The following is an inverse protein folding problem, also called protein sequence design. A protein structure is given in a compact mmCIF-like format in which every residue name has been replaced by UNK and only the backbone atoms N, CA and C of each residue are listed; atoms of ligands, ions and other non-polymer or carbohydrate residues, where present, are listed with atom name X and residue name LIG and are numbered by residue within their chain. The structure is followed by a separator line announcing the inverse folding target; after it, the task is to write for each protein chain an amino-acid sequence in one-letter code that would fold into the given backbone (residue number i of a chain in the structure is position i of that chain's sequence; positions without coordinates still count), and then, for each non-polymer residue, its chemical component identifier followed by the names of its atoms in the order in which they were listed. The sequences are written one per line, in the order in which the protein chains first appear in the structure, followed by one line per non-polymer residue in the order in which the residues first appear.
data_IF_914857619141
#
_entry.id   IF_914857619141
#
_cell.length_a   1.000
_cell.length_b   1.000
_cell.length_c   1.000
_cell.angle_alpha   90.00
_cell.angle_beta   90.00
_cell.angle_gamma   90.00
#
_symmetry.space_group_name_H-M   'P 1'
#
loop_
_entity.id
_entity.type
_entity.pdbx_description
1 polymer ?
#
# COMPACT_ATOMS: atom_id res chain seq x y z
N UNK A 1 -6.97 -4.62 11.00
CA UNK A 1 -6.21 -4.38 10.11
C UNK A 1 -6.10 -4.74 8.85
N UNK A 2 -5.91 -4.77 7.68
CA UNK A 2 -5.50 -5.44 6.31
C UNK A 2 -4.07 -5.68 5.84
N UNK A 3 -3.63 -6.96 6.50
CA UNK A 3 -2.75 -6.78 5.90
C UNK A 3 -2.02 -8.11 4.68
N UNK A 4 -1.64 -7.38 4.10
CA UNK A 4 -0.79 -8.42 2.19
C UNK A 4 -0.47 -9.07 2.90
N UNK A 5 0.94 -8.94 3.32
CA UNK A 5 1.68 -10.23 4.40
C UNK A 5 2.16 -10.18 5.37
N UNK A 6 2.12 -11.04 6.45
CA UNK A 6 2.70 -10.79 7.86
C UNK A 6 4.11 -12.02 8.02
N UNK A 7 4.85 -11.63 7.97
CA UNK A 7 6.22 -11.97 8.18
C UNK A 7 6.95 -11.87 9.35
N UNK A 8 7.42 -12.72 9.76
CA UNK A 8 8.40 -13.32 11.50
C UNK A 8 9.90 -12.66 10.80
N UNK A 9 10.25 -11.79 11.53
CA UNK A 9 11.63 -11.49 12.05
C UNK A 9 12.39 -12.09 13.02
N UNK A 10 13.58 -13.00 12.54
CA UNK A 10 14.13 -13.94 13.60
C UNK A 10 15.66 -13.44 13.44
N UNK A 11 16.49 -13.58 13.97
CA UNK A 11 17.57 -13.49 13.98
C UNK A 11 18.43 -15.43 13.97
N UNK A 12 19.09 -14.96 13.19
CA UNK A 12 19.70 -16.42 12.93
C UNK A 12 21.23 -16.46 12.74
N UNK A 13 21.56 -17.40 13.62
CA UNK A 13 23.40 -17.10 14.10
C UNK A 13 23.99 -15.74 14.67
N UNK A 14 23.04 -14.42 15.35
CA UNK A 14 23.50 -13.88 15.77
C UNK A 14 23.29 -12.66 14.63
N UNK A 15 22.60 -12.88 13.21
CA UNK A 15 22.56 -12.02 12.17
C UNK A 15 20.89 -11.71 12.05
N UNK A 16 20.21 -10.86 11.69
CA UNK A 16 19.18 -10.56 11.10
C UNK A 16 19.25 -10.81 9.27
N UNK A 17 17.84 -11.11 8.88
CA UNK A 17 17.42 -11.43 7.59
C UNK A 17 17.77 -10.14 7.03
N UNK A 18 18.46 -9.22 6.43
CA UNK A 18 18.77 -7.69 5.90
C UNK A 18 17.96 -7.71 5.20
N UNK A 19 18.13 -9.04 3.99
CA UNK A 19 17.33 -9.35 2.84
C UNK A 19 15.74 -9.42 3.09
N UNK A 20 15.66 -10.45 3.58
CA UNK A 20 13.84 -10.49 3.95
C UNK A 20 13.54 -8.68 4.26
N UNK A 21 14.09 -8.58 5.19
CA UNK A 21 13.80 -6.78 5.45
C UNK A 21 13.52 -5.85 4.58
N UNK A 22 14.59 -5.62 3.54
CA UNK A 22 14.76 -4.87 2.38
C UNK A 22 13.38 -5.19 1.88
N UNK A 23 13.55 -6.69 1.16
CA UNK A 23 12.71 -7.36 0.47
C UNK A 23 11.08 -6.63 0.76
N UNK A 24 10.59 -7.22 1.69
CA UNK A 24 9.42 -6.95 2.65
C UNK A 24 9.38 -5.34 2.41
N UNK A 25 10.23 -4.75 2.93
CA UNK A 25 9.61 -3.31 2.67
C UNK A 25 9.26 -2.90 1.09
N UNK A 26 10.04 -3.31 0.41
CA UNK A 26 9.80 -2.89 -1.18
C UNK A 26 8.36 -3.69 -1.58
N UNK A 27 8.05 -4.70 -1.07
CA UNK A 27 6.45 -5.45 -1.39
C UNK A 27 5.01 -4.61 -0.51
N UNK A 28 5.79 -3.91 0.32
CA UNK A 28 5.22 -2.68 1.04
C UNK A 28 4.36 -1.52 0.41
N UNK A 29 5.32 -1.20 -1.06
CA UNK A 29 4.13 -0.74 -2.13
C UNK A 29 3.00 -1.00 -2.55
N UNK A 30 2.69 -2.51 -2.73
CA UNK A 30 1.66 -2.83 -2.99
C UNK A 30 0.19 -3.55 -1.71
N UNK A 31 0.81 -3.24 -0.77
CA UNK A 31 0.04 -3.52 0.87
C UNK A 31 1.05 -3.62 1.58
N UNK A 32 -0.22 -2.78 2.95
CA UNK A 32 0.40 -2.96 4.52
C UNK A 32 1.22 -4.25 4.42
N UNK A 33 2.43 -4.58 4.44
CA UNK A 33 3.03 -5.81 5.70
C UNK A 33 3.77 -5.08 7.33
N UNK A 34 3.42 -6.55 7.87
CA UNK A 34 3.77 -6.35 8.97
C UNK A 34 4.73 -7.27 9.35
N UNK A 35 5.78 -6.56 10.09
CA UNK A 35 6.85 -7.65 10.52
C UNK A 35 6.20 -8.16 12.11
N UNK A 36 6.56 -9.14 12.21
CA UNK A 36 6.61 -10.20 14.10
C UNK A 36 8.06 -10.12 14.23
N UNK A 37 8.09 -9.24 14.98
CA UNK A 37 9.80 -9.20 15.88
C UNK A 37 9.88 -10.31 16.89
N UNK A 38 10.61 -11.00 16.21
CA UNK A 38 10.74 -12.07 17.24
C UNK A 38 12.15 -12.49 18.13
N UNK A 39 12.79 -11.57 19.05
CA UNK A 39 14.25 -11.31 19.83
C UNK A 39 14.89 -10.22 19.06
N UNK A 40 14.10 -9.58 18.23
CA UNK A 40 14.49 -8.31 17.82
C UNK A 40 13.56 -7.06 17.86
N UNK A 41 14.45 -6.01 17.86
CA UNK A 41 14.28 -4.52 18.48
C UNK A 41 14.06 -3.85 17.05
N UNK A 42 12.75 -3.11 16.77
CA UNK A 42 12.58 -1.89 16.05
C UNK A 42 13.96 -0.95 15.46
N UNK A 43 14.10 -0.94 16.58
CA UNK A 43 15.90 0.20 15.56
C UNK A 43 16.76 -0.93 15.09
N UNK A 44 16.72 -2.22 15.36
CA UNK A 44 17.69 -3.02 14.53
C UNK A 44 17.18 -2.68 13.22
N UNK A 45 15.76 -3.38 13.29
CA UNK A 45 15.55 -3.07 11.79
C UNK A 45 15.11 -1.63 11.08
N UNK A 46 14.89 -0.74 11.95
CA UNK A 46 15.64 0.49 11.17
C UNK A 46 16.84 0.51 10.41
N UNK A 47 17.94 0.46 11.61
CA UNK A 47 19.43 0.41 10.89
C UNK A 47 19.31 0.02 9.26
N UNK A 48 18.79 -0.99 9.33
CA UNK A 48 18.34 -2.16 8.23
C UNK A 48 17.98 -1.03 6.82
N UNK A 49 16.91 -0.57 7.25
CA UNK A 49 15.91 0.48 6.67
C UNK A 49 16.45 1.90 5.93
N UNK A 50 16.92 2.30 7.17
CA UNK A 50 17.26 3.84 7.45
C UNK A 50 17.91 4.17 5.29
N UNK A 51 18.64 3.64 5.28
CA UNK A 51 19.19 3.67 3.44
C UNK A 51 18.52 3.55 2.66
N UNK A 52 17.29 2.72 2.67
CA UNK A 52 16.46 2.51 1.36
C UNK A 52 15.10 3.25 1.96
N UNK A 53 14.92 3.24 2.99
CA UNK A 53 13.28 4.41 3.03
C UNK A 53 13.30 5.57 2.49
N UNK A 54 14.03 6.36 1.81
CA UNK A 54 14.50 7.24 0.94
C UNK A 54 14.49 7.10 -0.83
N UNK A 55 13.73 5.86 -0.60
CA UNK A 55 14.45 5.35 -2.38
C UNK A 55 12.62 5.01 -2.70
N UNK A 56 11.71 5.18 -1.85
CA UNK A 56 10.36 4.63 -1.98
C UNK A 56 9.36 5.70 -1.81
N UNK A 57 8.93 6.54 -2.44
CA UNK A 57 7.64 7.22 -2.08
C UNK A 57 6.93 7.11 -0.80
N UNK A 58 6.73 8.57 -0.14
CA UNK A 58 6.33 8.07 0.94
C UNK A 58 4.80 7.73 0.91
N UNK A 59 4.06 7.88 -0.16
CA UNK A 59 2.77 7.50 -0.30
C UNK A 59 2.29 6.01 0.01
N UNK A 60 3.77 5.26 0.35
CA UNK A 60 3.72 3.42 0.76
C UNK A 60 2.93 3.18 1.62
N UNK A 61 1.88 2.35 1.83
CA UNK A 61 1.89 1.62 3.12
C UNK A 61 2.68 1.45 3.99
N UNK A 62 3.88 1.14 3.52
CA UNK A 62 5.07 1.14 4.83
C UNK A 62 4.77 -0.54 5.33
N UNK A 63 6.20 -0.70 6.56
CA UNK A 63 5.82 -1.44 6.97
C UNK A 63 5.57 -1.42 8.49
N UNK A 64 4.79 -2.26 9.31
CA UNK A 64 3.98 -2.32 10.74
C UNK A 64 4.92 -3.28 11.58
N UNK A 65 5.57 -2.76 12.81
CA UNK A 65 6.37 -4.02 13.67
C UNK A 65 5.40 -4.14 15.08
N UNK A 66 5.21 -5.48 14.84
CA UNK A 66 4.73 -6.22 16.32
C UNK A 66 5.48 -6.66 17.06
N UNK A 67 5.47 -7.10 18.10
CA UNK A 67 6.23 -7.87 18.90
C UNK A 67 5.86 -9.22 19.24
N UNK A 68 6.48 -10.02 19.16
CA UNK A 68 5.70 -11.90 18.92
C UNK A 68 5.11 -11.50 20.08
N UNK A 69 5.37 -11.43 21.29
CA UNK A 69 4.53 -11.10 22.25
C UNK A 69 3.36 -10.32 22.64
N UNK A 70 3.42 -9.10 21.73
CA UNK A 70 1.79 -8.90 21.32
C UNK A 70 0.59 -9.73 20.80
N UNK A 71 0.26 -10.87 21.51
CA UNK A 71 -0.52 -11.84 20.74
C UNK A 71 -1.94 -11.68 20.36
N UNK A 72 -2.37 -9.88 20.76
CA UNK A 72 -3.70 -9.70 20.20
C UNK A 72 -3.09 -9.02 18.45
N UNK A 73 -2.39 -8.39 18.85
CA UNK A 73 -1.77 -7.33 17.65
C UNK A 73 -1.62 -8.54 16.10
N UNK A 74 -0.91 -9.78 17.00
CA UNK A 74 0.20 -10.88 16.02
C UNK A 74 -1.42 -11.72 15.91
N UNK A 75 -2.31 -11.97 16.17
CA UNK A 75 -3.73 -12.67 15.92
C UNK A 75 -4.27 -11.67 15.02
N UNK A 76 -4.58 -10.53 15.48
CA UNK A 76 -5.34 -9.70 14.40
C UNK A 76 -4.45 -9.54 13.11
N UNK A 77 -2.91 -9.08 13.09
CA UNK A 77 -2.38 -9.41 11.87
C UNK A 77 -2.59 -10.44 10.78
N UNK A 78 -2.32 -11.39 11.50
CA UNK A 78 -2.32 -13.22 11.27
C UNK A 78 -3.82 -13.54 10.86
N UNK A 79 -4.68 -13.39 11.30
CA UNK A 79 -6.20 -13.63 10.47
C UNK A 79 -6.14 -12.59 9.28
N UNK A 80 -5.76 -11.73 9.27
CA UNK A 80 -6.59 -10.85 7.87
C UNK A 80 -5.61 -10.54 7.19
N UNK A 81 -4.07 -11.51 7.15
CA UNK A 81 -3.12 -11.49 6.34
C UNK A 81 -3.01 -12.78 4.82
N UNK A 82 -3.25 -11.90 3.64
CA UNK A 82 -3.31 -12.99 2.59
C UNK A 82 -1.89 -14.14 2.69
N UNK A 83 -0.92 -13.83 3.11
CA UNK A 83 0.43 -14.37 3.24
C UNK A 83 0.78 -14.61 4.54
N UNK A 84 1.13 -15.18 5.06
CA UNK A 84 2.28 -15.61 6.68
C UNK A 84 3.39 -16.10 6.20
N UNK A 85 4.43 -15.71 6.64
CA UNK A 85 5.80 -16.42 6.44
C UNK A 85 6.28 -16.44 7.61
N UNK A 86 6.76 -17.64 7.99
CA UNK A 86 7.49 -18.26 9.28
C UNK A 86 9.27 -18.59 9.40
N UNK A 87 9.68 -18.04 10.28
CA UNK A 87 11.11 -18.07 10.24
C UNK A 87 10.97 -19.24 11.51
N UNK A 88 10.64 -19.27 12.46
CA UNK A 88 10.85 -20.21 14.28
C UNK A 88 9.01 -21.09 14.08
N UNK A 89 9.46 -22.56 14.95
CA UNK A 89 8.56 -23.26 15.01
C UNK A 89 7.18 -22.47 16.00
N UNK A 90 8.01 -21.35 16.71
CA UNK A 90 7.41 -20.38 17.75
C UNK A 90 5.83 -19.87 17.16
N UNK A 91 6.26 -19.09 16.39
CA UNK A 91 5.58 -18.16 15.51
C UNK A 91 4.46 -19.05 14.77
N UNK A 92 4.94 -20.01 14.15
CA UNK A 92 4.30 -21.49 13.43
C UNK A 92 2.61 -21.92 14.39
N UNK A 93 3.48 -21.94 15.51
CA UNK A 93 2.40 -23.01 16.81
C UNK A 93 1.55 -21.76 17.26
N UNK A 94 1.59 -20.67 17.29
CA UNK A 94 1.35 -19.28 17.86
C UNK A 94 -0.01 -19.13 16.90
N UNK A 95 0.75 -18.79 15.39
CA UNK A 95 -0.40 -18.90 13.93
C UNK A 95 -1.69 -20.12 13.96
N UNK A 96 -1.21 -21.33 14.45
CA UNK A 96 -2.02 -22.21 14.34
C UNK A 96 -2.91 -22.06 15.65
N UNK A 97 -2.83 -21.24 16.60
CA UNK A 97 -3.75 -20.96 17.56
C UNK A 97 -4.54 -20.43 17.48
N UNK A 98 -4.29 -19.41 16.71
CA UNK A 98 -5.25 -18.46 16.38
C UNK A 98 -6.12 -18.85 15.16
N UNK A 99 -6.11 -20.25 14.80
CA UNK A 99 -7.26 -20.76 13.83
C UNK A 99 -7.05 -20.99 12.70
N UNK A 100 -5.68 -20.60 12.06
CA UNK A 100 -4.79 -20.37 11.39
C UNK A 100 -4.19 -21.86 10.40
N UNK A 101 -4.35 -22.52 9.19
CA UNK A 101 -4.47 -23.64 9.06
C UNK A 101 -2.88 -24.10 8.47
N UNK A 102 -2.18 -25.00 9.03
CA UNK A 102 -0.57 -25.07 8.90
C UNK A 102 -0.09 -24.89 7.47
N UNK A 103 -0.84 -25.39 6.69
CA UNK A 103 -0.19 -25.30 4.91
C UNK A 103 -0.67 -24.20 4.73
N UNK A 104 -0.98 -23.41 4.98
CA UNK A 104 -1.47 -21.39 5.11
C UNK A 104 -0.10 -20.72 4.96
N UNK A 105 0.88 -21.87 6.47
CA UNK A 105 1.94 -20.69 6.68
C UNK A 105 3.62 -21.12 6.10
N UNK A 106 3.87 -20.07 5.19
CA UNK A 106 5.02 -20.66 4.23
C UNK A 106 6.23 -20.51 5.52
N UNK A 107 7.31 -20.92 4.87
CA UNK A 107 8.59 -20.45 4.89
C UNK A 107 8.97 -19.11 4.83
N UNK A 108 9.87 -18.23 5.31
CA UNK A 108 10.63 -16.76 5.37
C UNK A 108 11.47 -17.65 4.39
N UNK A 109 12.32 -19.07 4.12
CA UNK A 109 13.16 -18.68 2.95
C UNK A 109 12.03 -18.98 1.18
N UNK A 110 10.84 -18.85 1.18
CA UNK A 110 10.03 -18.95 0.41
C UNK A 110 9.77 -17.74 0.40
N UNK A 111 9.64 -16.50 0.99
CA UNK A 111 8.81 -14.95 1.08
C UNK A 111 10.04 -14.63 0.11
N UNK A 112 11.14 -14.02 0.10
CA UNK A 112 11.84 -13.65 -0.81
C UNK A 112 11.53 -13.82 -2.56
N UNK A 113 11.73 -14.61 -3.26
CA UNK A 113 11.28 -14.87 -4.57
C UNK A 113 9.83 -15.11 -4.62
N UNK A 114 8.76 -14.89 -3.83
CA UNK A 114 6.99 -14.82 -3.92
C UNK A 114 7.31 -13.05 -3.87
N UNK A 115 7.82 -12.63 -2.68
CA UNK A 115 7.74 -11.17 -2.49
C UNK A 115 8.36 -10.11 -3.71
N UNK A 116 9.42 -10.81 -4.44
CA UNK A 116 9.96 -9.99 -5.47
C UNK A 116 9.02 -9.86 -7.06
N UNK A 117 8.63 -11.26 -7.04
CA UNK A 117 7.96 -11.57 -8.13
C UNK A 117 6.33 -10.40 -7.80
N UNK A 118 5.94 -10.32 -6.97
CA UNK A 118 4.65 -9.08 -7.26
C UNK A 118 4.96 -7.75 -7.19
N UNK A 119 6.02 -7.43 -6.25
CA UNK A 119 6.57 -6.29 -6.40
C UNK A 119 6.83 -5.74 -8.00
N UNK A 120 7.49 -6.79 -8.64
CA UNK A 120 7.05 -6.91 -9.95
C UNK A 120 6.36 -6.12 -11.12
N UNK A 121 5.32 -7.06 -10.87
CA UNK A 121 3.98 -7.19 -11.01
C UNK A 121 3.15 -5.88 -10.54
N UNK A 122 2.84 -5.58 -9.08
CA UNK A 122 3.04 -4.11 -8.97
C UNK A 122 3.47 -2.56 -9.74
N UNK A 123 4.68 -3.02 -10.28
CA UNK A 123 5.61 -1.84 -11.26
C UNK A 123 4.86 -2.00 -12.46
N UNK A 124 4.38 -3.26 -13.29
CA UNK A 124 3.80 -2.95 -14.40
C UNK A 124 2.68 -2.87 -14.56
N UNK A 125 1.41 -3.02 -13.31
CA UNK A 125 0.17 -2.61 -13.49
C UNK A 125 0.53 -0.76 -12.57
N UNK A 126 1.26 -0.71 -12.55
CA UNK A 126 1.37 1.24 -12.63
C UNK A 126 1.95 1.71 -13.62
N UNK A 127 2.54 1.28 -14.55
CA UNK A 127 3.13 1.56 -15.73
C UNK A 127 2.42 1.41 -17.10
N UNK A 128 1.38 0.55 -16.95
CA UNK A 128 -0.29 0.16 -17.51
C UNK A 128 -0.88 1.62 -17.38
N UNK A 129 -0.76 2.29 -18.06
CA UNK A 129 -2.10 3.45 -18.03
C UNK A 129 -3.35 2.56 -18.30
N UNK A 130 -4.29 2.81 -17.06
CA UNK A 130 -5.57 2.67 -16.65
C UNK A 130 -5.59 3.51 -18.70
N UNK A 131 -6.02 2.85 -19.16
CA UNK A 131 -6.75 2.78 -20.73
C UNK A 131 -8.33 3.82 -19.91
N UNK A 132 -8.26 5.11 -19.63
CA UNK A 132 -9.48 5.94 -19.05
C UNK A 132 -10.65 5.27 -20.48
N UNK A 133 -11.46 4.25 -20.07
CA UNK A 133 -12.92 3.96 -21.42
C UNK A 133 -12.54 5.25 -21.64
N UNK A 134 -12.88 5.23 -23.32
CA UNK A 134 -13.00 6.40 -23.64
C UNK A 134 -14.50 6.51 -23.43
N UNK A 135 -14.68 8.27 -23.23
CA UNK A 135 -16.25 8.60 -21.98
C UNK A 135 -17.15 8.34 -23.57
N UNK A 136 -17.65 7.33 -24.86
CA UNK A 136 -18.59 7.83 -25.37
C UNK A 136 -19.64 8.78 -24.97
N UNK A 137 -18.87 10.38 -25.27
CA UNK A 137 -19.87 11.48 -25.89
C UNK A 137 -21.01 11.21 -26.31
N UNK A 138 -22.03 10.60 -26.21
CA UNK A 138 -23.27 10.21 -26.93
C UNK A 138 -23.61 11.63 -27.63
N UNK A 139 -24.17 11.98 -29.17
CA UNK A 139 -24.70 13.59 -29.67
C UNK A 139 -25.67 13.44 -28.71
N UNK A 140 -26.06 14.66 -28.05
CA UNK A 140 -27.33 15.01 -27.98
C UNK A 140 -27.98 15.42 -28.57
N UNK A 141 -29.37 15.31 -29.68
CA UNK A 141 -29.73 15.71 -30.70
C UNK A 141 -30.36 17.86 -30.23
N UNK A 142 -29.56 18.31 -30.57
CA UNK A 142 -30.03 19.99 -30.56
C UNK A 142 -31.07 20.04 -30.92
N UNK A 143 -32.50 19.96 -30.06
CA UNK A 143 -34.01 20.29 -30.71
C UNK A 143 -34.54 22.22 -30.19
N UNK A 144 -34.67 22.91 -30.79
CA UNK A 144 -34.60 24.37 -30.73
C UNK A 144 -35.24 24.83 -29.87
N UNK A 145 -35.19 26.30 -29.78
CA UNK A 145 -36.39 27.63 -29.05
C UNK A 145 -36.66 27.95 -27.72
N UNK A 146 -36.12 28.27 -27.26
CA UNK A 146 -37.12 29.67 -26.46
C UNK A 146 -36.43 31.09 -26.98
N UNK A 147 -37.24 31.57 -27.27
CA UNK A 147 -36.74 33.42 -27.55
C UNK A 147 -37.13 33.99 -26.38
N UNK A 148 -36.17 35.00 -26.34
CA UNK A 148 -36.33 36.20 -25.47
C UNK A 148 -36.12 37.93 -25.89
N UNK A 149 -36.78 38.58 -26.37
CA UNK A 149 -36.87 39.66 -26.65
C UNK A 149 -36.33 40.67 -25.98
N UNK A 150 -35.48 41.60 -26.92
CA UNK A 150 -34.58 42.66 -26.89
C UNK A 150 -35.87 43.72 -26.38
N UNK A 151 -35.71 44.92 -25.68
CA UNK A 151 -36.56 46.27 -25.75
C UNK A 151 -35.36 47.41 -25.43
N UNK A 152 -35.18 48.04 -26.98
CA UNK A 152 -34.55 49.19 -26.91
C UNK A 152 -35.40 50.17 -26.10
N UNK A 153 -34.54 51.30 -25.76
CA UNK A 153 -35.36 52.98 -25.59
C UNK A 153 -33.61 53.65 -25.53
N UNK A 154 -34.04 54.75 -25.76
CA UNK A 154 -32.62 55.41 -26.53
C UNK A 154 -32.61 56.82 -25.70
N UNK A 155 -31.57 57.74 -25.88
CA UNK A 155 -31.17 58.80 -25.89
C UNK A 155 -31.01 59.50 -24.56
N UNK A 156 -29.94 59.87 -24.32
CA UNK A 156 -28.87 61.33 -24.86
C UNK A 156 -27.27 61.79 -23.47
N UNK A 157 -26.54 61.91 -24.19
CA UNK A 157 -25.59 62.74 -23.73
C UNK A 157 -25.91 64.44 -23.99
N UNK A 158 -24.91 65.14 -22.85
CA UNK A 158 -23.65 65.56 -23.43
C UNK A 158 -22.70 65.60 -22.36
N UNK A 159 -21.48 65.81 -22.36
CA UNK A 159 -19.98 66.04 -22.06
C UNK A 159 -19.80 66.53 -21.10
N UNK A 160 -18.40 66.84 -20.81
CA UNK A 160 -17.20 67.79 -20.44
C UNK A 160 -17.17 67.70 -18.51
N UNK A 161 -16.16 67.71 -18.06
CA UNK A 161 -14.91 68.25 -18.25
C UNK A 161 -13.50 67.29 -17.04
N UNK A 162 -12.62 67.53 -17.53
CA UNK A 162 -11.37 66.72 -17.00
C UNK A 162 -11.14 68.22 -15.81
N UNK A 163 -10.67 68.16 -14.35
CA UNK A 163 -9.47 68.87 -13.85
C UNK A 163 -8.50 67.86 -13.21
#
# INVERSE_FOLDING_TARGET
MQARSVIEIAESGGRLPTELIVVGYWASQAGVVVYVLNGVTPHAINLVLDPIVTTLPLSIPGVLYVSINDTARVCEAVRCAEEIYAATRVFRRQTADYGIAPSLIRSVAAAIPRLESRTLLSERDARAPKLARPHVVMPFPAMNRVHWAATDTNGKHPAKAAV
#
